data_IF_265487576640
#
_entry.id   IF_265487576640
#
_cell.length_a   1.000
_cell.length_b   1.000
_cell.length_c   1.000
_cell.angle_alpha   90.00
_cell.angle_beta   90.00
_cell.angle_gamma   90.00
#
_symmetry.space_group_name_H-M   'P 1'
#
loop_
_entity.id
_entity.type
_entity.pdbx_description
1 polymer ?
#
# COMPACT_ATOMS: atom_id res chain seq x y z
N UNK A 1 -15.42 -6.54 23.50
CA UNK A 1 -15.03 -7.39 23.36
C UNK A 1 -13.64 -7.11 22.20
N UNK A 2 -12.88 -6.92 22.86
CA UNK A 2 -11.61 -6.36 22.25
C UNK A 2 -11.10 -7.62 21.59
N UNK A 3 -11.16 -8.28 19.95
CA UNK A 3 -10.41 -9.12 19.52
C UNK A 3 -8.91 -9.33 19.76
N UNK A 4 -7.97 -10.34 20.25
CA UNK A 4 -6.42 -10.36 20.32
C UNK A 4 -6.11 -10.23 18.53
N UNK A 5 -5.95 -9.27 18.22
CA UNK A 5 -5.83 -9.01 16.85
C UNK A 5 -3.93 -10.22 16.59
N UNK A 6 -4.15 -10.82 15.67
CA UNK A 6 -3.15 -11.76 15.32
C UNK A 6 -2.63 -11.41 14.32
N UNK A 7 -0.94 -11.93 13.99
CA UNK A 7 -0.17 -11.18 12.90
C UNK A 7 -0.57 -10.83 11.64
N UNK A 8 -1.27 -12.36 11.08
CA UNK A 8 -1.73 -12.27 9.56
C UNK A 8 -3.07 -11.06 9.75
N UNK A 9 -4.14 -10.76 10.83
CA UNK A 9 -4.79 -9.90 10.76
C UNK A 9 -3.99 -8.60 10.89
N UNK A 10 -2.76 -8.22 11.29
CA UNK A 10 -1.94 -7.05 10.96
C UNK A 10 -1.64 -6.81 9.78
N UNK A 11 -1.09 -7.84 9.28
CA UNK A 11 -0.63 -8.19 7.90
C UNK A 11 -0.91 -7.85 6.43
N UNK A 12 -2.55 -8.55 7.27
CA UNK A 12 -3.53 -8.51 6.12
C UNK A 12 -4.33 -6.89 5.83
N UNK A 13 -4.63 -6.53 7.38
CA UNK A 13 -5.38 -5.15 7.13
C UNK A 13 -3.66 -3.97 6.90
N UNK A 14 -3.03 -4.10 6.65
CA UNK A 14 -1.62 -3.30 6.08
C UNK A 14 -1.62 -3.66 4.90
N UNK A 15 -2.17 -4.81 3.89
CA UNK A 15 -2.25 -5.25 2.99
C UNK A 15 -2.95 -4.18 1.73
N UNK A 16 -4.63 -4.25 2.18
CA UNK A 16 -5.32 -3.54 2.20
C UNK A 16 -5.13 -1.82 2.13
N UNK A 17 -4.39 -1.38 2.84
CA UNK A 17 -3.95 0.35 3.31
C UNK A 17 -3.24 0.49 1.90
N UNK A 18 -1.50 -0.67 1.76
CA UNK A 18 -0.41 0.14 0.91
C UNK A 18 -1.50 0.97 -0.14
N UNK A 19 -2.43 0.14 -1.17
CA UNK A 19 -2.45 0.82 -2.39
C UNK A 19 -3.20 1.75 -2.05
N UNK A 20 -3.93 2.34 -1.20
CA UNK A 20 -4.41 3.54 -0.80
C UNK A 20 -3.32 4.97 -0.43
N UNK A 21 -2.51 4.21 0.33
CA UNK A 21 -1.31 5.01 0.32
C UNK A 21 -0.39 5.46 -0.93
N UNK A 22 -0.07 4.64 -1.67
CA UNK A 22 0.26 4.67 -3.06
C UNK A 22 -0.06 5.94 -3.71
N UNK A 23 -1.24 5.93 -3.39
CA UNK A 23 -2.40 6.57 -4.45
C UNK A 23 -2.51 7.78 -3.59
N UNK A 24 -2.21 8.24 -2.46
CA UNK A 24 -2.12 9.60 -1.35
C UNK A 24 -0.65 9.98 -2.10
N UNK A 25 0.40 9.18 -1.88
CA UNK A 25 1.57 9.38 -2.44
C UNK A 25 1.65 9.81 -4.02
N UNK A 26 1.37 9.27 -5.17
CA UNK A 26 1.46 9.90 -6.50
C UNK A 26 0.84 10.86 -6.38
N UNK A 27 -0.47 11.43 -6.08
CA UNK A 27 -1.40 12.43 -5.82
C UNK A 27 -0.44 13.67 -5.11
N UNK A 28 0.17 13.18 -4.02
CA UNK A 28 1.34 14.75 -3.35
C UNK A 28 2.59 14.89 -4.55
N UNK A 29 3.04 13.39 -5.15
CA UNK A 29 3.95 13.85 -6.06
C UNK A 29 3.74 14.46 -7.55
N UNK A 30 2.78 14.62 -7.42
CA UNK A 30 1.39 15.10 -9.28
C UNK A 30 1.39 16.29 -8.89
N UNK A 31 0.78 16.58 -7.34
CA UNK A 31 0.59 18.03 -7.17
C UNK A 31 1.98 18.94 -6.79
N UNK A 32 2.84 18.63 -6.14
CA UNK A 32 4.73 19.02 -6.34
C UNK A 32 4.75 18.97 -8.03
N UNK A 33 4.51 18.68 -8.74
CA UNK A 33 4.92 18.88 -9.83
C UNK A 33 4.17 19.56 -10.74
N UNK A 34 3.37 19.98 -10.19
CA UNK A 34 1.99 20.63 -11.34
C UNK A 34 2.22 22.11 -10.74
N UNK A 35 2.79 22.36 -9.06
CA UNK A 35 3.27 24.01 -9.09
C UNK A 35 4.55 24.06 -9.70
N UNK A 36 5.18 23.21 -10.57
CA UNK A 36 6.30 23.60 -11.50
C UNK A 36 5.97 23.85 -13.09
N UNK A 37 4.57 23.64 -13.43
CA UNK A 37 4.37 24.13 -14.73
C UNK A 37 3.01 25.06 -15.15
N UNK A 38 3.17 26.40 -13.85
CA UNK A 38 2.10 27.11 -13.71
C UNK A 38 2.67 28.14 -14.35
N UNK A 39 1.93 28.83 -14.96
CA UNK A 39 2.94 30.49 -16.09
C UNK A 39 3.29 30.93 -15.47
N UNK A 40 5.01 31.31 -15.71
CA UNK A 40 5.16 31.84 -14.32
C UNK A 40 5.45 33.38 -14.71
N UNK A 41 4.39 34.25 -14.10
CA UNK A 41 5.01 36.24 -14.56
C UNK A 41 6.09 36.25 -13.99
N UNK A 42 6.56 36.44 -14.98
CA UNK A 42 8.16 36.92 -14.61
C UNK A 42 8.12 38.52 -14.55
N UNK A 43 7.27 38.87 -13.16
CA UNK A 43 7.86 40.25 -12.89
C UNK A 43 8.26 40.35 -10.99
N UNK A 44 9.25 40.09 -10.85
CA UNK A 44 9.30 40.45 -8.89
C UNK A 44 10.65 41.33 -9.00
N UNK A 45 11.29 42.18 -9.47
CA UNK A 45 12.00 42.99 -8.20
C UNK A 45 11.39 43.36 -7.04
N UNK A 46 12.27 42.27 -6.19
CA UNK A 46 11.65 42.06 -5.06
C UNK A 46 13.12 42.80 -3.78
N UNK A 47 13.23 43.67 -3.43
CA UNK A 47 14.57 44.52 -2.82
C UNK A 47 13.87 43.70 -0.86
N UNK A 48 15.13 43.35 -0.48
CA UNK A 48 14.87 43.15 1.37
C UNK A 48 14.63 41.88 1.94
N UNK A 49 14.36 40.92 0.64
CA UNK A 49 14.11 39.34 1.59
C UNK A 49 15.01 38.21 1.30
N UNK A 50 15.53 37.41 2.25
CA UNK A 50 16.27 36.06 1.93
C UNK A 50 15.77 35.43 0.21
N UNK A 51 16.71 35.50 -0.79
CA UNK A 51 16.73 35.11 -1.87
C UNK A 51 16.56 33.53 -2.18
N UNK A 52 15.00 33.28 -1.54
CA UNK A 52 15.65 31.78 -2.21
C UNK A 52 15.60 31.96 -4.08
N UNK A 53 16.70 31.23 -4.70
CA UNK A 53 16.42 31.60 -5.46
C UNK A 53 15.79 30.27 -6.68
N UNK A 54 15.28 30.60 -7.85
CA UNK A 54 14.62 29.73 -8.75
C UNK A 54 15.36 28.19 -8.61
N UNK A 55 16.83 28.60 -8.76
CA UNK A 55 17.39 27.45 -8.27
C UNK A 55 16.60 25.91 -7.08
N UNK A 56 16.82 27.17 -5.84
CA UNK A 56 16.67 26.20 -4.31
C UNK A 56 15.56 25.72 -4.87
N UNK A 57 14.51 26.63 -5.65
CA UNK A 57 12.95 25.96 -5.71
C UNK A 57 12.99 24.87 -6.17
N UNK A 58 13.91 24.69 -7.34
CA UNK A 58 13.70 23.17 -8.47
C UNK A 58 14.55 22.66 -7.87
N UNK A 59 15.32 22.44 -6.96
CA UNK A 59 16.29 21.53 -6.25
C UNK A 59 15.05 20.93 -4.86
N UNK A 60 14.80 21.52 -4.81
CA UNK A 60 14.02 21.21 -3.42
C UNK A 60 12.53 20.26 -3.34
N UNK A 61 12.02 20.75 -4.87
CA UNK A 61 11.21 19.63 -5.74
C UNK A 61 11.50 18.70 -6.18
N UNK A 62 12.80 18.57 -6.79
CA UNK A 62 13.29 17.28 -7.34
C UNK A 62 13.64 16.78 -5.81
N UNK A 63 14.25 16.87 -4.70
CA UNK A 63 14.31 15.92 -3.66
C UNK A 63 13.23 15.44 -3.38
N UNK A 64 11.96 16.16 -3.28
CA UNK A 64 10.55 15.75 -3.04
C UNK A 64 10.23 14.86 -3.66
N UNK A 65 10.06 14.49 -4.94
CA UNK A 65 9.82 13.67 -6.12
C UNK A 65 10.51 12.39 -5.93
N UNK A 66 12.03 12.17 -5.60
CA UNK A 66 13.03 11.75 -5.10
C UNK A 66 11.90 10.80 -4.09
N UNK A 67 12.00 11.34 -3.11
CA UNK A 67 11.74 11.14 -1.81
C UNK A 67 10.34 9.84 -2.17
N UNK A 68 8.87 10.88 -2.82
CA UNK A 68 8.05 9.82 -2.45
C UNK A 68 7.99 8.95 -3.73
N UNK A 69 9.32 8.50 -4.78
CA UNK A 69 9.37 7.31 -5.81
C UNK A 69 9.62 6.49 -4.79
N UNK A 70 11.19 6.49 -4.12
CA UNK A 70 11.34 5.92 -2.85
C UNK A 70 10.23 5.36 -2.14
N UNK A 71 9.40 5.92 -1.34
CA UNK A 71 8.71 5.50 -0.53
C UNK A 71 7.16 5.00 -1.13
N UNK A 72 6.95 5.14 -2.64
CA UNK A 72 6.18 4.04 -3.28
C UNK A 72 6.91 2.62 -3.71
N UNK A 73 8.04 2.68 -3.94
CA UNK A 73 9.23 1.66 -4.12
C UNK A 73 8.77 0.50 -3.11
N UNK A 74 8.93 1.26 -2.06
CA UNK A 74 9.20 0.37 -0.66
C UNK A 74 8.32 0.00 -0.01
N UNK A 75 6.77 0.77 -0.48
CA UNK A 75 4.92 0.46 -0.37
C UNK A 75 4.97 -1.23 -1.52
N UNK A 76 5.60 -0.73 -1.99
CA UNK A 76 5.21 -1.57 -3.20
C UNK A 76 6.21 -3.23 -3.12
N UNK A 77 7.53 -2.86 -2.86
CA UNK A 77 8.26 -4.06 -2.46
C UNK A 77 7.70 -4.55 -1.10
N UNK A 78 6.96 -4.37 -0.16
CA UNK A 78 6.20 -4.60 1.07
C UNK A 78 5.28 -5.74 0.72
N UNK A 79 4.50 -4.85 -0.29
CA UNK A 79 3.19 -5.51 -0.95
C UNK A 79 3.39 -6.64 -1.07
N UNK A 80 4.71 -7.01 -2.36
CA UNK A 80 5.06 -7.95 -3.03
C UNK A 80 5.48 -8.92 -2.00
N UNK A 81 6.21 -8.96 -0.87
CA UNK A 81 6.79 -9.28 0.62
C UNK A 81 4.97 -9.96 1.53
N UNK A 82 4.36 -9.39 1.71
CA UNK A 82 3.14 -10.07 1.91
C UNK A 82 2.48 -10.82 1.15
N UNK A 83 2.64 -10.46 -0.09
CA UNK A 83 1.76 -11.51 -1.17
C UNK A 83 2.39 -12.74 -1.03
N UNK A 84 3.86 -12.65 -1.25
CA UNK A 84 4.71 -14.12 -1.43
C UNK A 84 4.34 -14.57 0.00
N UNK A 85 4.21 -14.25 1.33
CA UNK A 85 3.79 -14.91 2.01
C UNK A 85 2.52 -15.90 2.15
N UNK A 86 1.66 -14.98 1.72
CA UNK A 86 0.46 -15.81 1.35
C UNK A 86 0.52 -17.03 0.30
N UNK A 87 1.10 -16.53 -0.45
CA UNK A 87 2.19 -17.90 -1.38
C UNK A 87 2.80 -18.72 -0.96
N UNK A 88 3.04 -18.89 0.40
CA UNK A 88 3.74 -20.27 1.14
C UNK A 88 2.91 -21.18 1.44
N UNK A 89 1.17 -20.39 1.80
CA UNK A 89 -0.30 -21.75 2.21
C UNK A 89 0.46 -22.32 1.65
N UNK A 90 0.05 -23.86 2.27
CA UNK A 90 -0.21 -25.33 1.61
C UNK A 90 -1.91 -25.04 0.62
N UNK A 91 -2.57 -24.78 0.75
CA UNK A 91 -3.66 -24.79 -0.01
C UNK A 91 -4.33 -23.85 -0.55
N UNK A 92 -4.08 -24.05 -2.04
CA UNK A 92 -4.30 -22.90 -3.55
C UNK A 92 -5.33 -22.42 -3.24
N UNK A 93 -6.33 -23.14 -2.67
CA UNK A 93 -7.72 -22.18 -2.36
C UNK A 93 -7.86 -20.90 -1.59
N UNK A 94 -7.50 -21.43 -0.36
CA UNK A 94 -6.53 -20.69 0.90
C UNK A 94 -5.79 -19.46 -0.06
N UNK A 95 -5.21 -19.65 -0.77
CA UNK A 95 -4.27 -18.37 -1.35
C UNK A 95 -5.26 -17.69 -2.27
N UNK A 96 -5.58 -18.10 -3.15
CA UNK A 96 -6.46 -17.52 -4.38
C UNK A 96 -7.67 -16.72 -3.59
N UNK A 97 -8.26 -17.29 -2.63
CA UNK A 97 -9.09 -16.51 -1.55
C UNK A 97 -8.79 -15.42 -0.69
N UNK A 98 -7.55 -15.70 -0.21
CA UNK A 98 -6.81 -14.13 0.34
C UNK A 98 -6.43 -13.44 -0.77
N UNK A 99 -5.41 -13.49 -1.56
CA UNK A 99 -5.13 -12.80 -2.87
C UNK A 99 -6.37 -11.97 -3.49
N UNK A 100 -7.32 -12.90 -3.83
CA UNK A 100 -8.50 -11.77 -4.37
C UNK A 100 -9.39 -11.20 -3.04
N UNK A 101 -9.51 -11.74 -2.12
CA UNK A 101 -10.19 -10.64 -0.80
C UNK A 101 -9.18 -9.32 -0.72
N UNK A 102 -7.89 -9.22 -0.45
CA UNK A 102 -7.22 -8.50 0.18
C UNK A 102 -6.88 -7.61 -1.05
N UNK A 103 -5.92 -7.99 -2.16
CA UNK A 103 -5.04 -7.54 -3.11
C UNK A 103 -6.57 -6.93 -4.02
N UNK A 104 -7.33 -7.94 -4.47
CA UNK A 104 -7.97 -7.69 -6.15
C UNK A 104 -9.19 -7.03 -5.63
N UNK A 105 -9.90 -6.97 -4.34
CA UNK A 105 -11.01 -6.08 -4.14
C UNK A 105 -11.24 -5.36 -3.18
N UNK A 106 -11.87 -4.60 -3.29
CA UNK A 106 -12.76 -3.22 -2.22
C UNK A 106 -13.55 -3.83 -0.80
N UNK A 107 -14.43 -4.62 -1.57
CA UNK A 107 -15.32 -5.40 -0.29
C UNK A 107 -14.91 -6.97 -0.29
N UNK A 108 -16.08 -7.68 0.63
CA UNK A 108 -16.16 -9.06 0.74
C UNK A 108 -17.05 -9.55 -0.03
N UNK A 109 -18.60 -8.43 -0.23
CA UNK A 109 -19.06 -9.29 -1.39
C UNK A 109 -18.68 -9.30 -3.08
N UNK A 110 -17.78 -8.17 -3.05
CA UNK A 110 -17.18 -7.73 -4.52
C UNK A 110 -16.18 -9.63 -4.64
N UNK A 111 -15.45 -9.38 -3.41
CA UNK A 111 -14.25 -11.18 -3.46
C UNK A 111 -15.11 -12.25 -3.58
N UNK A 112 -16.59 -12.17 -3.02
CA UNK A 112 -17.10 -13.33 -2.80
C UNK A 112 -17.56 -13.57 -4.23
N UNK A 113 -17.80 -12.69 -4.86
CA UNK A 113 -18.89 -13.07 -6.29
C UNK A 113 -17.68 -12.90 -7.40
N UNK A 114 -16.20 -12.74 -6.88
CA UNK A 114 -14.92 -12.77 -8.16
C UNK A 114 -14.94 -14.33 -7.95
N UNK A 115 -15.02 -14.85 -6.86
CA UNK A 115 -14.61 -16.00 -6.41
C UNK A 115 -15.71 -17.20 -7.12
N UNK A 116 -16.95 -16.29 -7.64
CA UNK A 116 -18.13 -17.77 -8.01
C UNK A 116 -18.03 -18.58 -6.33
N UNK A 117 -18.70 -18.10 -5.37
CA UNK A 117 -18.48 -18.71 -4.07
C UNK A 117 -19.26 -18.59 -3.31
N UNK A 118 -20.46 -19.56 -3.07
CA UNK A 118 -21.48 -19.65 -1.88
C UNK A 118 -20.50 -18.79 -0.73
N UNK A 119 -21.58 -17.79 0.12
CA UNK A 119 -20.79 -17.14 0.96
C UNK A 119 -20.24 -17.81 2.34
N UNK A 120 -20.88 -18.82 2.61
CA UNK A 120 -20.82 -19.93 4.26
C UNK A 120 -19.28 -20.91 3.02
N UNK A 121 -19.01 -21.04 2.51
CA UNK A 121 -17.81 -21.50 1.86
C UNK A 121 -16.98 -20.56 1.59
N UNK A 122 -17.09 -19.30 1.33
CA UNK A 122 -16.28 -18.22 1.40
C UNK A 122 -15.72 -18.12 2.97
N UNK A 123 -16.40 -17.84 3.58
CA UNK A 123 -16.11 -17.08 5.22
C UNK A 123 -15.11 -18.10 6.00
N UNK A 124 -15.69 -19.38 5.90
CA UNK A 124 -15.14 -20.70 6.16
C UNK A 124 -13.96 -21.16 5.81
N UNK A 125 -13.16 -20.45 4.45
CA UNK A 125 -11.85 -20.82 3.49
C UNK A 125 -11.24 -19.87 4.04
N UNK A 126 -12.03 -18.21 4.45
CA UNK A 126 -11.55 -17.48 4.46
C UNK A 126 -10.69 -17.12 6.16
N UNK A 127 -11.40 -17.56 6.72
CA UNK A 127 -11.01 -18.08 8.66
C UNK A 127 -9.72 -19.43 8.42
N UNK A 128 -10.11 -20.37 7.62
CA UNK A 128 -9.20 -21.28 7.86
C UNK A 128 -7.52 -20.42 6.86
N UNK A 129 -7.57 -19.83 5.90
CA UNK A 129 -6.64 -19.22 5.58
C UNK A 129 -5.99 -18.32 6.58
N UNK A 130 -6.63 -17.28 7.40
CA UNK A 130 -6.21 -16.78 8.11
C UNK A 130 -5.26 -17.44 9.30
N UNK A 131 -6.05 -18.16 10.13
CA UNK A 131 -5.66 -19.16 10.77
C UNK A 131 -4.19 -19.64 10.25
N UNK A 132 -4.30 -20.19 9.25
CA UNK A 132 -2.47 -21.36 8.58
C UNK A 132 -2.20 -20.18 8.79
N UNK A 133 -2.31 -18.64 7.53
CA UNK A 133 -1.00 -17.67 7.74
C UNK A 133 -0.68 -17.56 8.78
N UNK A 134 -0.86 -17.05 10.12
CA UNK A 134 -1.01 -16.92 11.17
C UNK A 134 -0.04 -17.89 11.86
N UNK A 135 -0.13 -19.17 11.52
CA UNK A 135 0.82 -20.20 12.35
C UNK A 135 2.43 -20.09 11.58
N UNK A 136 2.29 -20.06 10.00
CA UNK A 136 3.24 -19.89 9.48
C UNK A 136 3.63 -18.80 9.85
N UNK A 137 3.34 -17.13 9.87
CA UNK A 137 4.15 -16.46 10.62
C UNK A 137 4.62 -16.47 12.23
N UNK A 138 3.92 -17.38 13.01
CA UNK A 138 4.59 -17.84 14.37
C UNK A 138 5.52 -18.87 14.16
N UNK A 139 5.58 -19.98 13.21
CA UNK A 139 6.82 -20.98 13.37
C UNK A 139 7.49 -20.23 11.91
N UNK A 140 7.81 -18.97 11.35
CA UNK A 140 8.60 -18.84 10.93
C UNK A 140 9.08 -17.80 11.91
N UNK A 141 10.20 -17.45 12.26
CA UNK A 141 11.48 -16.76 12.96
C UNK A 141 11.64 -15.34 11.81
N UNK A 142 10.64 -14.71 11.60
CA UNK A 142 10.52 -13.38 10.94
C UNK A 142 11.06 -12.45 11.68
N UNK A 143 12.54 -12.07 11.68
CA UNK A 143 12.88 -10.79 11.72
C UNK A 143 12.51 -9.63 11.52
N UNK A 144 11.31 -9.11 12.30
CA UNK A 144 10.73 -8.26 11.69
C UNK A 144 10.88 -6.82 11.35
#
# INVERSE_FOLDING_TARGET
>A
MGRNQTKADMLLKELRVIPKLIKELERDMTSSQSVLSSPQWSDMKVQGGIKQTQTDKNINNIIKGEYYAEQIGDLDRRKGNIIQMIMQLPDITQRHVLVTTFVNCQTYDEAIDRLEMNRNTYYTIKRKAIENLNDLLNNTTIVL
#
